data_IF_553521143774
#
_entry.id   IF_553521143774
#
_cell.length_a   1.000
_cell.length_b   1.000
_cell.length_c   1.000
_cell.angle_alpha   90.00
_cell.angle_beta   90.00
_cell.angle_gamma   90.00
#
_symmetry.space_group_name_H-M   'P 1'
#
loop_
_entity.id
_entity.type
_entity.pdbx_description
1 polymer ?
#
# COMPACT_ATOMS: atom_id res chain seq x y z
N UNK A 1 14.51 -27.47 2.85
CA UNK A 1 13.64 -27.69 4.29
C UNK A 1 12.35 -26.13 4.12
N UNK A 2 11.88 -26.13 3.36
CA UNK A 2 11.06 -24.89 3.66
C UNK A 2 10.55 -24.83 4.98
N UNK A 3 11.12 -23.75 5.53
CA UNK A 3 10.45 -23.13 7.11
C UNK A 3 9.22 -22.73 7.54
N UNK A 4 8.02 -23.22 7.50
CA UNK A 4 6.97 -22.91 7.27
C UNK A 4 6.59 -22.50 9.42
N UNK A 5 6.87 -21.33 9.19
CA UNK A 5 6.88 -20.26 10.70
C UNK A 5 5.34 -19.73 11.17
N UNK A 6 4.88 -20.21 12.14
CA UNK A 6 3.94 -19.86 12.83
C UNK A 6 3.60 -18.26 12.64
N UNK A 7 2.53 -17.99 12.28
CA UNK A 7 1.68 -16.47 12.13
C UNK A 7 2.59 -15.46 13.52
N UNK A 8 2.96 -16.14 14.64
CA UNK A 8 3.16 -15.52 15.86
C UNK A 8 4.67 -15.05 15.92
N UNK A 9 5.58 -16.36 14.78
CA UNK A 9 6.92 -15.86 14.96
C UNK A 9 6.95 -14.85 13.65
N UNK A 10 6.12 -15.06 12.44
CA UNK A 10 6.38 -14.12 11.57
C UNK A 10 6.23 -12.54 12.01
N UNK A 11 5.10 -12.36 12.64
CA UNK A 11 4.99 -11.32 13.45
C UNK A 11 6.23 -10.27 14.70
N UNK A 12 6.24 -11.44 15.31
CA UNK A 12 7.54 -10.69 16.05
C UNK A 12 9.13 -10.51 15.06
N UNK A 13 8.62 -10.88 13.82
CA UNK A 13 10.43 -10.89 12.51
C UNK A 13 9.92 -9.34 12.13
N UNK A 14 8.74 -9.41 12.00
CA UNK A 14 8.17 -7.77 11.30
C UNK A 14 8.33 -6.92 12.14
N UNK A 15 8.49 -7.10 13.19
CA UNK A 15 8.24 -5.75 14.58
C UNK A 15 9.50 -5.67 14.94
N UNK A 16 10.47 -7.18 14.84
CA UNK A 16 11.83 -6.83 15.64
C UNK A 16 13.26 -6.36 14.47
N UNK A 17 12.37 -6.41 12.83
CA UNK A 17 12.94 -6.30 11.52
C UNK A 17 13.96 -6.73 11.52
N UNK A 18 13.83 -8.20 11.77
CA UNK A 18 15.08 -8.82 11.53
C UNK A 18 15.53 -9.55 10.68
N UNK A 19 16.44 -9.73 9.87
CA UNK A 19 16.90 -10.15 8.71
C UNK A 19 16.27 -11.39 8.46
N UNK A 20 15.52 -11.82 7.68
CA UNK A 20 14.64 -12.92 6.98
C UNK A 20 16.04 -13.84 6.09
N UNK A 21 16.31 -14.76 6.43
CA UNK A 21 17.11 -15.50 5.29
C UNK A 21 16.65 -15.84 3.92
N UNK A 22 17.64 -15.65 3.09
CA UNK A 22 17.47 -15.67 1.47
C UNK A 22 16.23 -15.96 0.87
N UNK A 23 15.24 -15.45 -0.24
CA UNK A 23 14.27 -15.95 -0.71
C UNK A 23 13.90 -16.87 -0.91
N UNK A 24 14.79 -17.36 -1.80
CA UNK A 24 14.98 -18.96 -1.62
C UNK A 24 14.33 -20.36 -0.75
N UNK A 25 14.94 -20.02 0.50
CA UNK A 25 14.66 -20.80 1.76
C UNK A 25 13.09 -20.44 2.09
N UNK A 26 12.51 -19.09 2.19
CA UNK A 26 11.13 -19.02 2.46
C UNK A 26 9.61 -18.99 1.51
N UNK A 27 8.77 -20.28 2.78
CA UNK A 27 7.59 -20.59 2.00
C UNK A 27 6.53 -19.68 1.59
N UNK A 28 6.88 -19.20 0.30
CA UNK A 28 6.07 -18.34 -0.12
C UNK A 28 4.45 -17.78 0.49
N UNK A 29 3.80 -18.89 0.50
CA UNK A 29 2.89 -19.24 0.35
C UNK A 29 2.29 -18.84 1.72
N UNK A 30 3.41 -19.51 3.00
CA UNK A 30 3.34 -19.32 4.47
C UNK A 30 3.22 -17.36 4.38
N UNK A 31 4.40 -16.90 4.02
CA UNK A 31 4.30 -15.35 3.98
C UNK A 31 3.29 -15.04 3.37
N UNK A 32 2.75 -15.16 2.14
CA UNK A 32 1.99 -14.18 1.50
C UNK A 32 0.62 -14.66 2.17
N UNK A 33 0.53 -15.72 2.89
CA UNK A 33 -1.16 -15.72 4.23
C UNK A 33 -0.48 -15.12 5.06
N UNK A 34 0.96 -14.63 5.81
CA UNK A 34 0.78 -13.99 7.07
C UNK A 34 0.72 -12.76 6.44
N UNK A 35 1.38 -12.11 5.25
CA UNK A 35 1.67 -10.57 5.26
C UNK A 35 -0.48 -10.36 4.47
N UNK A 36 -1.46 -11.03 4.12
CA UNK A 36 -2.62 -11.22 4.03
C UNK A 36 -3.25 -11.15 5.22
N UNK A 37 -3.13 -11.65 6.36
CA UNK A 37 -3.89 -12.06 7.44
C UNK A 37 -3.23 -10.40 8.20
N UNK A 38 -1.92 -10.00 8.21
CA UNK A 38 -1.43 -8.82 8.85
C UNK A 38 -2.13 -7.39 8.09
N UNK A 39 -2.94 -7.38 6.84
CA UNK A 39 -3.42 -6.54 7.06
C UNK A 39 -4.78 -6.72 7.20
N UNK A 40 -5.21 -7.97 7.27
CA UNK A 40 -7.09 -7.91 8.12
C UNK A 40 -7.17 -7.60 9.47
N UNK A 41 -6.25 -7.73 9.85
CA UNK A 41 -5.60 -7.64 11.61
C UNK A 41 -5.20 -6.25 11.76
N UNK A 42 -5.08 -5.37 10.66
CA UNK A 42 -4.46 -4.10 10.83
C UNK A 42 -4.54 -3.40 12.38
N UNK A 43 -6.01 -3.38 12.36
CA UNK A 43 -6.83 -2.33 13.60
C UNK A 43 -6.02 -3.01 15.00
N UNK A 44 -5.61 -4.13 15.25
CA UNK A 44 -5.45 -5.15 16.56
C UNK A 44 -4.14 -5.02 16.59
N UNK A 45 -2.96 -4.96 15.58
CA UNK A 45 -1.92 -4.81 14.96
C UNK A 45 -1.54 -3.17 15.60
N UNK A 46 -2.71 -2.56 15.24
CA UNK A 46 -2.12 -0.63 16.03
C UNK A 46 -2.58 -0.65 17.15
N UNK A 47 -3.44 -1.58 17.34
CA UNK A 47 -4.08 -1.23 18.96
C UNK A 47 -3.05 -2.26 20.04
N UNK A 48 -2.03 -2.66 19.90
CA UNK A 48 -1.16 -3.58 20.29
C UNK A 48 0.24 -2.78 20.31
N UNK A 49 0.38 -2.26 19.30
CA UNK A 49 2.08 -2.08 19.28
C UNK A 49 2.14 -0.19 19.21
N UNK A 50 1.14 0.59 18.68
CA UNK A 50 1.09 1.62 18.24
C UNK A 50 1.02 2.56 17.03
N UNK A 51 0.84 3.17 16.33
CA UNK A 51 0.78 4.35 15.29
C UNK A 51 2.09 4.15 14.78
N UNK A 52 3.40 4.15 14.86
CA UNK A 52 5.01 4.29 15.10
C UNK A 52 5.24 3.38 14.74
N UNK A 53 5.72 2.27 15.27
CA UNK A 53 6.10 0.75 15.07
C UNK A 53 5.33 0.01 13.94
N UNK A 54 3.73 0.17 14.22
CA UNK A 54 3.16 -0.23 12.86
C UNK A 54 3.40 0.34 11.49
N UNK A 55 3.57 1.92 11.78
CA UNK A 55 4.06 1.97 10.34
C UNK A 55 5.28 1.82 9.64
N UNK A 56 6.23 1.69 10.58
CA UNK A 56 7.88 1.06 10.21
C UNK A 56 7.77 -0.46 10.00
N UNK A 57 6.36 -1.13 11.22
CA UNK A 57 6.25 -2.90 10.07
C UNK A 57 5.80 -2.51 9.25
N UNK A 58 4.87 -1.89 8.53
CA UNK A 58 4.17 -1.81 6.98
C UNK A 58 5.36 -1.99 5.95
N UNK A 59 6.39 -0.47 6.60
CA UNK A 59 7.51 -0.34 5.87
C UNK A 59 8.50 -1.40 5.37
N UNK A 60 8.43 -1.98 6.37
CA UNK A 60 9.64 -3.50 6.30
C UNK A 60 8.60 -4.58 5.81
N UNK A 61 7.48 -4.56 5.71
CA UNK A 61 6.81 -5.93 5.12
C UNK A 61 6.52 -5.64 3.66
N UNK A 62 6.24 -3.69 2.77
CA UNK A 62 6.24 -3.97 1.91
C UNK A 62 7.51 -3.55 1.09
N UNK A 63 8.54 -3.69 1.97
CA UNK A 63 9.69 -2.55 0.81
C UNK A 63 10.78 -3.14 0.66
N UNK A 64 11.31 -2.98 -0.04
CA UNK A 64 12.30 -3.49 -1.09
C UNK A 64 13.31 -3.43 -0.13
N UNK A 65 13.88 -2.24 0.44
CA UNK A 65 14.83 -1.67 0.95
C UNK A 65 15.23 -2.50 2.44
N UNK A 66 13.67 -3.27 3.12
CA UNK A 66 13.92 -3.56 4.43
C UNK A 66 13.19 -5.29 4.41
N UNK A 67 13.21 -5.87 4.06
CA UNK A 67 12.67 -7.03 3.67
C UNK A 67 12.57 -7.85 2.59
N UNK A 68 13.30 -9.35 1.87
CA UNK A 68 12.55 -9.88 1.20
C UNK A 68 11.26 -10.34 1.07
N UNK A 69 10.52 -10.03 1.71
CA UNK A 69 9.04 -10.42 1.87
C UNK A 69 8.26 -10.43 1.02
N UNK A 70 7.90 -8.82 0.60
CA UNK A 70 7.51 -8.47 -1.02
C UNK A 70 8.24 -9.31 -2.05
N UNK A 71 9.21 -9.54 -2.15
CA UNK A 71 9.72 -10.63 -3.17
C UNK A 71 8.43 -11.61 -3.00
N UNK A 72 8.93 -12.52 -1.93
CA UNK A 72 7.76 -13.88 -1.93
C UNK A 72 6.52 -13.82 -1.84
N UNK A 73 5.61 -12.89 -1.23
CA UNK A 73 4.16 -12.24 -1.39
C UNK A 73 3.61 -12.03 -2.88
N UNK A 74 4.59 -11.67 -3.95
CA UNK A 74 4.21 -11.35 -4.93
C UNK A 74 4.83 -12.14 -6.24
N UNK A 75 4.90 -13.31 -5.66
CA UNK A 75 5.83 -13.89 -6.86
C UNK A 75 4.57 -14.78 -7.60
N UNK A 76 5.26 -14.94 -9.04
CA UNK A 76 4.00 -15.45 -9.73
C UNK A 76 3.61 -16.46 -9.57
N UNK A 77 4.79 -17.64 -8.54
CA UNK A 77 4.31 -19.13 -8.13
C UNK A 77 3.02 -19.13 -7.68
N UNK A 78 2.63 -18.28 -7.32
CA UNK A 78 1.55 -18.25 -5.96
C UNK A 78 0.07 -17.81 -6.46
N UNK A 79 0.47 -17.36 -7.83
CA UNK A 79 -1.07 -17.26 -9.05
C UNK A 79 -2.07 -16.47 -7.79
N UNK A 80 -3.25 -16.87 -7.58
CA UNK A 80 -4.27 -15.76 -7.39
C UNK A 80 -4.13 -15.16 -5.92
N UNK A 81 -3.02 -16.02 -4.98
CA UNK A 81 -3.04 -15.73 -3.62
C UNK A 81 -2.20 -13.87 -3.82
N UNK A 82 -1.61 -13.77 -4.66
CA UNK A 82 -1.31 -12.34 -5.07
C UNK A 82 -2.10 -11.65 -4.99
N UNK A 83 -3.05 -11.97 -5.94
CA UNK A 83 -4.28 -10.69 -6.02
C UNK A 83 -5.42 -10.65 -4.59
N UNK A 84 -5.44 -11.68 -3.69
CA UNK A 84 -6.07 -11.69 -2.58
C UNK A 84 -5.05 -10.80 -1.86
N UNK A 85 -4.02 -10.74 -1.52
CA UNK A 85 -3.01 -10.18 -0.97
C UNK A 85 -2.75 -8.20 -1.43
N UNK A 86 -3.47 -8.12 -2.34
CA UNK A 86 -3.13 -7.22 -3.10
C UNK A 86 -4.28 -6.12 -2.80
N UNK A 87 -6.24 -7.23 -3.03
CA UNK A 87 -7.68 -6.92 -2.58
C UNK A 87 -7.21 -6.68 -0.94
N UNK A 88 -6.64 -6.99 -0.25
CA UNK A 88 -6.50 -7.29 1.32
C UNK A 88 -5.58 -6.01 1.89
N UNK A 89 -4.84 -5.10 0.77
CA UNK A 89 -4.89 -3.86 0.86
C UNK A 89 -5.73 -2.92 1.42
N UNK A 90 -6.92 -2.85 1.15
CA UNK A 90 -8.07 -2.30 1.64
C UNK A 90 -8.49 -2.40 2.88
N UNK A 91 -8.35 -3.44 3.69
CA UNK A 91 -8.26 -3.48 4.61
C UNK A 91 -7.06 -2.20 5.83
N UNK A 92 -6.24 -2.41 4.76
CA UNK A 92 -5.13 -0.88 5.72
C UNK A 92 -5.50 0.64 5.33
N UNK A 93 -6.20 0.47 4.27
CA UNK A 93 -7.04 1.72 4.18
C UNK A 93 -8.32 1.78 5.23
N UNK A 94 -9.06 1.08 5.33
CA UNK A 94 -10.22 1.34 6.32
C UNK A 94 -10.06 1.22 7.51
N UNK A 95 -9.42 -0.16 7.98
CA UNK A 95 -8.98 -0.47 9.34
C UNK A 95 -7.57 0.42 9.61
N UNK A 96 -6.76 0.92 9.11
CA UNK A 96 -5.40 1.71 9.83
C UNK A 96 -5.62 3.44 9.41
N UNK A 97 -5.38 3.53 7.94
CA UNK A 97 -5.25 4.52 7.64
C UNK A 97 -6.03 5.73 7.06
N UNK A 98 -7.74 5.35 7.12
CA UNK A 98 -8.56 6.18 7.04
C UNK A 98 -9.00 6.78 8.83
N UNK A 99 -8.80 5.71 10.25
CA UNK A 99 -9.06 6.13 11.63
C UNK A 99 -8.34 6.52 12.18
N UNK A 100 -6.62 6.55 11.46
CA UNK A 100 -5.68 7.29 12.17
C UNK A 100 -4.49 8.13 11.55
N UNK A 101 -4.57 8.47 9.87
CA UNK A 101 -4.16 9.27 9.23
C UNK A 101 -4.61 11.05 9.33
N UNK A 102 -4.14 11.69 9.54
CA UNK A 102 -4.48 13.43 9.90
C UNK A 102 -4.42 13.48 8.22
N UNK A 103 -5.41 15.09 8.42
CA UNK A 103 -5.50 16.03 7.06
C UNK A 103 -4.05 16.56 6.84
N UNK A 104 -3.09 15.87 6.78
CA UNK A 104 -1.91 16.66 6.54
C UNK A 104 -1.32 15.97 4.94
N UNK A 105 -1.07 16.63 4.05
CA UNK A 105 -0.51 16.37 2.58
C UNK A 105 0.68 16.39 2.72
N UNK A 106 1.50 14.76 2.56
CA UNK A 106 2.60 14.39 3.12
C UNK A 106 3.78 14.57 1.60
N UNK A 107 3.13 15.02 0.47
CA UNK A 107 3.78 15.19 -0.99
C UNK A 107 4.22 16.81 -0.91
N UNK A 108 3.91 17.43 0.30
CA UNK A 108 3.84 18.59 0.04
C UNK A 108 4.56 19.68 1.09
N UNK A 109 4.86 18.48 2.36
CA UNK A 109 4.52 18.57 3.69
C UNK A 109 3.68 19.23 4.47
N UNK A 110 2.69 19.65 4.24
CA UNK A 110 1.94 21.10 4.48
C UNK A 110 0.43 20.19 5.02
N UNK A 111 -0.27 20.94 6.11
CA UNK A 111 -1.56 20.72 6.15
C UNK A 111 -2.43 21.37 7.36
N UNK A 112 -3.83 20.98 7.06
CA UNK A 112 -4.16 22.05 8.55
C UNK A 112 -3.89 21.44 9.79
N UNK A 113 -3.37 19.98 10.16
CA UNK A 113 -3.45 18.82 11.07
C UNK A 113 -1.92 18.60 11.10
N UNK A 114 -1.42 18.72 12.25
CA UNK A 114 -0.01 17.70 12.31
C UNK A 114 -0.04 16.64 11.79
N UNK A 115 1.44 16.02 11.02
CA UNK A 115 1.94 14.89 10.83
C UNK A 115 1.50 13.67 11.69
N UNK A 116 1.01 12.90 11.40
CA UNK A 116 0.19 11.22 12.43
C UNK A 116 1.89 10.37 11.82
N UNK A 117 2.30 9.78 12.58
CA UNK A 117 3.54 8.53 12.50
C UNK A 117 2.74 7.52 10.53
N UNK A 118 1.39 7.28 10.86
CA UNK A 118 0.96 6.64 9.71
C UNK A 118 0.95 7.25 7.82
N UNK A 119 0.75 8.94 8.22
CA UNK A 119 0.52 9.47 7.03
C UNK A 119 1.80 9.09 6.27
N UNK A 120 3.09 9.31 6.35
CA UNK A 120 4.20 8.87 5.51
C UNK A 120 4.29 6.85 4.94
N UNK A 121 3.85 6.27 5.68
CA UNK A 121 3.87 4.83 5.05
C UNK A 121 2.73 4.90 4.33
N UNK A 122 1.59 5.71 4.69
CA UNK A 122 -0.10 5.40 4.02
C UNK A 122 0.73 6.20 2.24
N UNK A 123 1.08 7.62 2.46
CA UNK A 123 1.45 8.08 1.19
C UNK A 123 2.19 6.99 0.36
N UNK A 124 3.47 6.72 0.59
CA UNK A 124 4.45 6.15 0.28
C UNK A 124 4.14 4.44 -0.10
N UNK A 125 3.07 3.77 0.02
CA UNK A 125 2.47 2.48 0.22
C UNK A 125 3.18 2.00 -1.23
N UNK A 126 3.01 2.54 -2.17
CA UNK A 126 2.86 2.05 -3.36
C UNK A 126 4.26 1.95 -4.42
N UNK A 127 5.00 2.91 -3.77
CA UNK A 127 6.57 2.87 -3.75
C UNK A 127 7.35 1.86 -3.41
N UNK A 128 6.89 1.32 -2.01
CA UNK A 128 7.32 0.16 -1.33
C UNK A 128 7.67 -0.93 -2.67
N UNK A 129 6.42 -1.45 -3.81
CA UNK A 129 7.11 -2.15 -4.48
C UNK A 129 5.84 -3.41 -5.47
N UNK A 130 5.07 -2.62 -4.22
CA UNK A 130 3.05 -3.52 -4.83
C UNK A 130 2.67 -3.32 -6.12
N UNK A 131 3.33 -1.74 -7.01
CA UNK A 131 2.95 -1.75 -8.02
C UNK A 131 3.76 -2.36 -9.60
N UNK A 132 4.62 -3.30 -8.86
CA UNK A 132 5.63 -3.33 -9.50
C UNK A 132 5.31 -4.44 -10.31
N UNK A 133 4.39 -5.75 -10.36
CA UNK A 133 3.59 -6.63 -10.95
C UNK A 133 3.09 -5.82 -12.36
N UNK A 134 2.02 -5.39 -11.59
CA UNK A 134 1.14 -4.03 -12.54
C UNK A 134 1.86 -3.60 -13.48
N UNK A 135 3.04 -2.50 -12.87
CA UNK A 135 3.89 -2.17 -13.84
C UNK A 135 4.64 -2.58 -15.24
N UNK A 136 4.88 -3.71 -14.61
CA UNK A 136 5.40 -5.43 -15.82
C UNK A 136 4.55 -5.57 -16.70
N UNK A 137 3.53 -5.50 -16.20
CA UNK A 137 2.26 -5.94 -17.24
C UNK A 137 1.54 -6.57 -16.79
N UNK A 138 1.59 -7.30 -15.93
CA UNK A 138 0.91 -8.54 -15.13
C UNK A 138 -0.77 -7.76 -15.04
N UNK A 139 -1.53 -7.92 -15.80
CA UNK A 139 -3.17 -7.35 -16.03
C UNK A 139 -4.54 -8.13 -15.05
N UNK A 140 -3.85 -9.29 -14.12
CA UNK A 140 -4.87 -9.48 -13.13
C UNK A 140 -3.97 -8.94 -11.92
N UNK A 141 -2.71 -8.18 -11.88
CA UNK A 141 -2.20 -7.79 -10.56
C UNK A 141 -2.93 -6.18 -11.14
N UNK A 142 -2.53 -5.38 -12.37
CA UNK A 142 -3.42 -4.40 -12.37
C UNK A 142 -4.48 -3.94 -12.02
N UNK A 143 -5.38 -5.15 -12.32
CA UNK A 143 -7.01 -4.93 -11.98
C UNK A 143 -6.88 -4.92 -10.20
N UNK A 144 -6.26 -5.56 -10.25
CA UNK A 144 -6.19 -5.53 -7.77
C UNK A 144 -5.56 -4.42 -7.78
N UNK A 145 -4.73 -3.67 -8.41
CA UNK A 145 -4.34 -2.31 -8.15
C UNK A 145 -5.34 -1.26 -8.08
N UNK A 146 -5.80 -1.12 -9.19
CA UNK A 146 -7.01 -0.21 -9.91
C UNK A 146 -8.06 -0.25 -9.07
N UNK A 147 -8.27 -1.10 -8.65
CA UNK A 147 -9.78 -1.70 -7.49
C UNK A 147 -9.65 -1.17 -6.30
N UNK A 148 -8.34 -1.26 -5.75
CA UNK A 148 -7.54 -1.10 -4.38
C UNK A 148 -7.57 0.75 -4.60
N UNK A 149 -7.30 1.48 -5.73
CA UNK A 149 -6.90 2.62 -5.91
C UNK A 149 -7.69 3.36 -6.17
N UNK A 150 -8.96 2.28 -6.88
CA UNK A 150 -10.10 3.37 -6.70
C UNK A 150 -11.13 3.53 -5.81
N UNK A 151 -11.16 2.39 -4.79
CA UNK A 151 -11.55 2.22 -3.34
C UNK A 151 -10.75 3.04 -2.27
N UNK A 152 -10.12 3.25 -2.18
CA UNK A 152 -8.91 4.65 -1.47
C UNK A 152 -9.37 5.62 -1.75
N UNK A 153 -9.55 6.11 -3.32
CA UNK A 153 -10.22 7.57 -3.97
C UNK A 153 -11.97 8.19 -3.26
N UNK A 154 -12.31 6.66 -2.84
CA UNK A 154 -13.56 6.66 -2.32
C UNK A 154 -13.35 7.54 -0.99
N UNK A 155 -12.71 7.11 -0.29
CA UNK A 155 -12.49 7.33 1.21
C UNK A 155 -12.51 8.87 1.23
N UNK A 156 -13.23 9.18 2.65
CA UNK A 156 -13.12 10.49 3.14
C UNK A 156 -11.96 10.91 3.70
N UNK A 157 -10.99 10.59 3.66
CA UNK A 157 -9.78 10.86 4.25
C UNK A 157 -8.43 11.55 3.45
N UNK A 158 -8.09 12.70 3.00
CA UNK A 158 -6.78 13.36 2.32
C UNK A 158 -5.65 12.42 2.21
N UNK A 159 -5.08 11.82 3.12
CA UNK A 159 -4.19 10.79 2.80
C UNK A 159 -4.13 9.97 2.22
N UNK A 160 -5.23 8.76 2.86
CA UNK A 160 -5.79 8.14 1.41
C UNK A 160 -6.03 8.32 0.10
N UNK A 161 -6.95 9.29 0.10
CA UNK A 161 -6.92 10.21 -1.61
C UNK A 161 -5.91 10.31 -2.24
N UNK A 162 -4.71 10.63 -1.38
CA UNK A 162 -3.46 10.87 -1.55
C UNK A 162 -2.40 9.96 -2.58
N UNK A 163 -2.44 9.18 -1.15
CA UNK A 163 -1.72 7.51 -1.50
C UNK A 163 -2.11 6.82 -2.88
N UNK A 164 -3.81 7.03 -3.11
CA UNK A 164 -4.46 6.46 -4.39
C UNK A 164 -3.94 7.06 -5.36
N UNK A 165 -3.83 8.72 -5.48
CA UNK A 165 -3.46 9.33 -6.60
C UNK A 165 -2.07 9.33 -6.59
N UNK A 166 -1.15 9.20 -5.96
CA UNK A 166 0.48 8.43 -5.37
C UNK A 166 0.86 7.29 -6.93
N UNK A 167 -0.08 5.88 -6.05
CA UNK A 167 -0.13 4.85 -7.48
C UNK A 167 -1.05 4.80 -8.31
N UNK A 168 -1.42 5.74 -8.19
CA UNK A 168 -2.25 5.77 -9.80
C UNK A 168 -1.14 6.79 -10.46
N UNK A 169 -0.69 7.60 -10.40
CA UNK A 169 0.16 8.11 -11.01
C UNK A 169 1.64 7.59 -11.55
N UNK A 170 2.08 6.57 -10.84
CA UNK A 170 3.09 5.40 -11.11
C UNK A 170 2.43 4.67 -12.30
N UNK A 171 1.60 4.12 -12.01
CA UNK A 171 1.11 2.97 -12.92
C UNK A 171 0.43 4.11 -14.11
N UNK A 172 0.89 5.40 -14.30
CA UNK A 172 -0.17 6.10 -15.55
C UNK A 172 1.11 6.35 -16.47
N UNK A 173 2.21 5.80 -16.22
CA UNK A 173 3.83 5.80 -17.11
C UNK A 173 3.26 4.73 -18.01
N UNK A 174 3.03 3.35 -17.82
CA UNK A 174 2.81 2.41 -18.56
C UNK A 174 0.82 2.12 -18.81
N UNK A 175 0.19 2.55 -17.80
CA UNK A 175 -1.04 2.08 -18.01
C UNK A 175 -1.71 3.06 -17.94
N UNK A 176 -1.94 4.33 -18.92
CA UNK A 176 -2.65 5.71 -18.78
C UNK A 176 -3.81 5.50 -19.30
N UNK A 177 -4.03 4.58 -20.10
CA UNK A 177 -5.08 4.15 -20.62
C UNK A 177 -6.59 3.95 -19.83
N UNK A 178 -5.96 3.38 -18.62
CA UNK A 178 -6.65 2.45 -17.63
C UNK A 178 -6.55 3.50 -16.10
N UNK A 179 -5.56 4.32 -15.92
CA UNK A 179 -5.39 5.39 -15.13
C UNK A 179 -6.26 6.74 -15.10
N UNK A 180 -5.92 7.13 -15.93
CA UNK A 180 -6.50 8.27 -16.33
C UNK A 180 -8.07 8.57 -16.77
N UNK A 181 -8.98 7.77 -17.00
CA UNK A 181 -10.55 7.59 -17.01
C UNK A 181 -10.70 7.57 -15.27
N UNK A 182 -9.68 7.17 -13.88
CA UNK A 182 -9.99 7.51 -12.84
C UNK A 182 -9.89 8.68 -12.04
N UNK A 183 -8.52 9.03 -12.29
CA UNK A 183 -8.44 10.27 -11.52
C UNK A 183 -9.22 11.02 -12.50
N UNK A 184 -9.87 10.88 -14.33
CA UNK A 184 -10.92 12.40 -14.59
C UNK A 184 -12.05 12.37 -13.88
N UNK A 185 -12.25 10.93 -13.58
CA UNK A 185 -13.82 10.89 -12.69
C UNK A 185 -13.80 11.46 -11.19
N UNK A 186 -12.52 11.43 -10.68
CA UNK A 186 -12.07 11.76 -9.64
C UNK A 186 -12.05 13.57 -9.50
N UNK A 187 -11.80 14.28 -10.43
CA UNK A 187 -11.21 15.52 -10.56
C UNK A 187 -12.85 16.44 -10.95
N UNK A 188 -13.67 15.70 -11.09
CA UNK A 188 -15.37 15.85 -11.29
C UNK A 188 -15.73 16.45 -10.11
N UNK A 189 -15.53 15.66 -9.23
CA UNK A 189 -15.74 16.40 -7.60
C UNK A 189 -15.58 17.89 -7.37
N UNK A 190 -16.75 18.63 -6.61
CA UNK A 190 -16.66 19.93 -6.80
C UNK A 190 -15.78 20.07 -4.67
N UNK A 191 -15.84 19.16 -4.38
CA UNK A 191 -15.56 19.06 -2.43
C UNK A 191 -14.55 19.04 -2.71
N UNK A 192 -12.90 18.83 -3.71
CA UNK A 192 -11.65 18.81 -3.38
C UNK A 192 -10.95 20.07 -3.16
N UNK A 193 -10.55 19.47 -1.68
CA UNK A 193 -9.24 20.73 -1.77
C UNK A 193 -8.32 20.82 -2.65
N UNK A 194 -7.76 21.93 -2.53
CA UNK A 194 -7.23 22.40 -3.87
C UNK A 194 -5.82 21.52 -4.56
N UNK A 195 -5.08 21.49 -3.25
CA UNK A 195 -3.90 20.36 -2.80
C UNK A 195 -4.20 19.38 -3.07
N UNK A 196 -5.49 18.39 -3.19
CA UNK A 196 -5.74 17.36 -3.94
C UNK A 196 -5.86 17.11 -5.34
N UNK A 197 -6.87 18.64 -6.08
CA UNK A 197 -6.67 18.63 -6.95
C UNK A 197 -6.04 19.10 -7.81
N UNK A 198 -4.50 19.75 -7.39
CA UNK A 198 -3.43 19.72 -8.15
C UNK A 198 -3.01 18.22 -8.28
N UNK A 199 -2.56 17.72 -6.70
CA UNK A 199 -2.33 16.54 -7.02
C UNK A 199 -2.58 15.51 -8.29
N UNK A 200 -3.88 15.43 -8.20
CA UNK A 200 -4.71 14.46 -8.98
C UNK A 200 -4.04 14.93 -10.63
N UNK A 201 -4.33 16.16 -11.15
CA UNK A 201 -3.86 16.71 -11.99
C UNK A 201 -2.53 15.86 -12.95
N UNK A 202 -1.94 16.30 -11.83
CA UNK A 202 -0.43 16.14 -11.92
C UNK A 202 -0.11 14.17 -11.96
N UNK A 203 -1.24 13.60 -11.23
CA UNK A 203 -1.14 12.23 -11.12
C UNK A 203 -1.62 11.97 -12.35
N UNK A 204 -2.49 12.42 -12.96
CA UNK A 204 -3.34 11.72 -14.29
C UNK A 204 -2.31 11.72 -15.65
N UNK A 205 -1.17 12.47 -15.52
CA UNK A 205 0.20 12.37 -16.58
C UNK A 205 0.99 11.57 -15.90
N UNK A 206 1.11 10.61 -14.68
CA UNK A 206 2.26 9.89 -14.42
C UNK A 206 3.42 10.74 -13.26
N UNK A 207 2.88 12.49 -13.30
CA UNK A 207 3.56 12.89 -12.17
C UNK A 207 3.27 12.87 -10.88
N UNK A 208 4.17 12.71 -9.99
CA UNK A 208 4.02 12.30 -8.76
C UNK A 208 5.66 12.35 -8.00
N UNK A 209 5.80 12.96 -6.52
CA UNK A 209 6.86 13.06 -6.12
C UNK A 209 7.32 12.12 -4.78
#
# INVERSE_FOLDING_TARGET
>A
MTVSTDYEVWRTLVFAQSDVHSVEQLDKCAVNGFATRFNREIASIVDAYGEEATAEAIEYLYGDASGQVYWCVLDESLGSLRVDFIRSIKSLYTDCFLPRCSRYYSHIDQGPEALRPLNGVCYMLWDLGVECPALNGDLEMLDASLDVLSFALALPSVACQESALHGLGHLAYKHNERTMPIVEEYLKRDDLPIELRNYAQAARVGYVL
#
